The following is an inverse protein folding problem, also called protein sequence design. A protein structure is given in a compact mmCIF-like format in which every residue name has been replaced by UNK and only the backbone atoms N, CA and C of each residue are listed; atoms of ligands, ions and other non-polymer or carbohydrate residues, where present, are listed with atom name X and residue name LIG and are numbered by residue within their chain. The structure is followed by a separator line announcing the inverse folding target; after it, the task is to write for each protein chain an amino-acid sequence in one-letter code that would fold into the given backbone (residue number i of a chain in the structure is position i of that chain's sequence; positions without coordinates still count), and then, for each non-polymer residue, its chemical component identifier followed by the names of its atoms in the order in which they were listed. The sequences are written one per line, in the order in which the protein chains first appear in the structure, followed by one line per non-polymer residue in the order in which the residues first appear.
data_IF_870972644277
#
_entry.id   IF_870972644277
#
_cell.length_a   1.000
_cell.length_b   1.000
_cell.length_c   1.000
_cell.angle_alpha   90.00
_cell.angle_beta   90.00
_cell.angle_gamma   90.00
#
_symmetry.space_group_name_H-M   'P 1'
#
loop_
_entity.id
_entity.type
_entity.pdbx_description
1 polymer ?
#
# COMPACT_ATOMS: atom_id res chain seq x y z
N UNK A 1 0.88 51.98 -33.13
CA UNK A 1 1.65 50.64 -33.27
C UNK A 1 0.95 49.37 -32.45
N UNK A 2 0.92 48.22 -33.43
CA UNK A 2 0.69 47.27 -33.05
C UNK A 2 1.62 46.49 -31.91
N UNK A 3 1.25 45.91 -31.18
CA UNK A 3 2.46 45.17 -30.34
C UNK A 3 2.34 43.66 -31.01
N UNK A 4 3.76 43.04 -31.18
CA UNK A 4 3.64 41.72 -31.94
C UNK A 4 3.15 40.56 -31.03
N UNK A 5 2.12 39.85 -31.41
CA UNK A 5 1.40 38.80 -30.69
C UNK A 5 2.46 37.73 -30.31
N UNK A 6 2.81 37.81 -29.03
CA UNK A 6 3.72 36.33 -28.31
C UNK A 6 2.95 35.26 -28.68
N UNK A 7 3.06 34.30 -29.75
CA UNK A 7 2.80 32.72 -29.60
C UNK A 7 2.26 32.27 -28.17
N UNK A 8 1.34 32.33 -27.80
CA UNK A 8 1.27 31.08 -26.53
C UNK A 8 2.08 29.56 -26.34
N UNK A 9 2.61 29.79 -25.31
CA UNK A 9 3.32 28.69 -24.97
C UNK A 9 2.90 27.16 -25.73
N UNK A 10 3.52 26.67 -26.11
CA UNK A 10 2.92 25.71 -26.75
C UNK A 10 3.09 24.30 -25.17
N UNK A 11 1.84 24.44 -24.96
CA UNK A 11 1.59 23.10 -23.76
C UNK A 11 2.43 21.78 -24.33
N UNK A 12 3.46 21.67 -24.21
CA UNK A 12 4.34 20.30 -24.38
C UNK A 12 3.46 19.17 -24.16
N UNK A 13 3.34 17.95 -24.66
CA UNK A 13 2.73 16.89 -23.88
C UNK A 13 3.27 16.45 -22.48
N UNK A 14 1.82 16.91 -21.68
CA UNK A 14 2.13 16.87 -20.33
C UNK A 14 2.16 15.68 -20.13
N UNK A 15 2.94 14.65 -19.27
CA UNK A 15 3.26 13.67 -19.03
C UNK A 15 2.22 12.67 -18.58
N UNK A 16 1.95 11.43 -19.55
CA UNK A 16 1.13 10.53 -19.27
C UNK A 16 1.25 9.37 -17.85
N UNK A 17 1.08 9.94 -16.96
CA UNK A 17 1.22 9.16 -15.80
C UNK A 17 0.88 9.74 -14.41
N UNK A 18 -0.10 9.03 -13.86
CA UNK A 18 -0.34 9.68 -12.23
C UNK A 18 0.45 8.97 -11.25
N UNK A 19 1.63 10.17 -10.59
CA UNK A 19 2.68 9.25 -9.89
C UNK A 19 1.54 8.63 -8.71
N UNK A 20 2.12 7.58 -8.11
CA UNK A 20 2.27 6.70 -6.89
C UNK A 20 2.80 5.55 -6.51
N UNK A 21 2.56 4.97 -5.69
CA UNK A 21 2.98 3.53 -5.20
C UNK A 21 2.47 2.43 -5.80
N UNK A 22 3.70 1.37 -6.18
CA UNK A 22 3.32 0.43 -7.00
C UNK A 22 3.17 -0.19 -5.78
N UNK A 23 2.36 -1.73 -5.85
CA UNK A 23 2.17 -2.65 -5.31
C UNK A 23 1.57 -3.96 -5.97
N UNK A 24 1.84 -4.81 -4.97
CA UNK A 24 1.65 -6.34 -6.14
C UNK A 24 0.95 -7.51 -4.86
N UNK A 25 -0.01 -8.04 -4.79
CA UNK A 25 -0.73 -9.06 -4.24
C UNK A 25 -0.73 -10.53 -5.21
N UNK A 26 -0.42 -11.03 -4.70
CA UNK A 26 -0.11 -12.38 -4.83
C UNK A 26 -0.77 -13.93 -4.35
N UNK A 27 -0.89 -14.98 -4.57
CA UNK A 27 -1.79 -15.94 -3.93
C UNK A 27 -0.20 -16.57 -2.98
N UNK A 28 -0.39 -17.14 -1.78
CA UNK A 28 0.32 -18.46 -1.19
C UNK A 28 -0.47 -19.85 -1.62
N UNK A 29 0.52 -20.68 -1.40
CA UNK A 29 0.11 -22.36 -1.59
C UNK A 29 -0.70 -22.56 -0.50
N UNK A 30 -0.03 -22.09 0.86
CA UNK A 30 -1.11 -22.15 1.92
C UNK A 30 -2.03 -21.11 2.36
N UNK A 31 -2.43 -20.19 2.38
CA UNK A 31 -2.89 -19.39 3.12
C UNK A 31 -4.03 -18.02 2.12
N UNK A 32 -3.77 -18.38 0.94
CA UNK A 32 -4.38 -17.31 -0.17
C UNK A 32 -3.82 -16.29 -0.22
N UNK A 33 -4.56 -15.12 -0.43
CA UNK A 33 -3.84 -13.79 -1.14
C UNK A 33 -2.89 -13.19 -0.12
N UNK A 34 -2.00 -12.33 -0.54
CA UNK A 34 -0.56 -11.85 0.15
C UNK A 34 -0.10 -10.81 -0.47
N UNK A 35 -0.46 -9.54 0.25
CA UNK A 35 0.33 -8.17 -0.23
C UNK A 35 1.59 -8.33 0.22
N UNK A 36 2.46 -8.74 -1.03
CA UNK A 36 3.85 -8.48 -1.29
C UNK A 36 4.64 -7.72 -1.42
N UNK A 37 3.90 -6.31 -1.57
CA UNK A 37 4.39 -5.37 -2.30
C UNK A 37 3.28 -4.28 -1.78
N UNK A 38 3.75 -2.94 -0.83
CA UNK A 38 2.79 -2.22 -0.51
C UNK A 38 3.48 -0.65 -0.38
N UNK A 39 2.67 0.46 -0.54
CA UNK A 39 3.08 2.12 0.05
C UNK A 39 3.81 1.74 1.32
N UNK A 40 4.90 2.67 1.23
CA UNK A 40 5.29 2.38 2.44
C UNK A 40 4.40 3.25 3.63
N UNK A 41 3.98 3.85 3.40
CA UNK A 41 2.78 4.71 4.39
C UNK A 41 1.79 3.42 5.10
N UNK A 42 1.23 2.56 4.32
CA UNK A 42 0.93 1.93 4.82
C UNK A 42 1.18 0.45 5.49
N UNK A 43 2.38 0.13 4.82
CA UNK A 43 3.73 -0.83 5.60
C UNK A 43 3.28 0.02 6.91
N UNK A 44 3.94 1.52 7.38
CA UNK A 44 4.68 1.56 8.55
C UNK A 44 3.49 1.92 9.35
N UNK A 45 2.06 1.43 8.64
CA UNK A 45 0.68 1.61 10.02
C UNK A 45 0.30 0.37 10.00
N UNK A 46 0.93 -1.06 9.13
CA UNK A 46 0.29 -2.25 9.37
C UNK A 46 -1.30 -2.12 8.93
N UNK A 47 -1.28 -1.18 7.49
CA UNK A 47 -2.48 -1.06 7.03
C UNK A 47 -2.53 -1.33 5.45
N UNK A 48 -1.38 -2.24 5.19
CA UNK A 48 -0.81 -3.13 3.38
C UNK A 48 -2.65 -4.02 3.05
N UNK A 49 -2.79 -4.75 4.10
CA UNK A 49 -3.54 -6.26 4.13
C UNK A 49 -5.32 -5.12 3.72
N UNK A 50 -5.41 -3.91 3.45
CA UNK A 50 -6.55 -3.09 2.89
C UNK A 50 -6.55 -3.48 1.44
N UNK A 51 -5.19 -3.34 0.85
CA UNK A 51 -4.82 -3.61 -0.62
C UNK A 51 -5.68 -4.69 -1.37
N UNK A 52 -5.69 -5.77 -0.02
CA UNK A 52 -6.24 -7.58 -0.66
C UNK A 52 -7.88 -7.13 -0.26
N UNK A 53 -8.19 -6.51 0.41
CA UNK A 53 -10.09 -6.12 0.45
C UNK A 53 -10.31 -5.48 -1.12
N UNK A 54 -9.53 -4.57 -1.30
CA UNK A 54 -9.78 -3.17 -2.29
C UNK A 54 -9.23 -3.99 -3.78
N UNK A 55 -8.46 -4.61 -3.74
CA UNK A 55 -7.89 -5.58 -5.38
C UNK A 55 -9.16 -6.74 -5.17
N UNK A 56 -10.53 -6.73 -6.12
CA UNK A 56 -11.06 -7.60 -6.38
C UNK A 56 -11.15 -7.56 -8.39
N UNK A 57 -11.18 -8.65 -8.62
CA UNK A 57 -11.37 -8.91 -10.27
C UNK A 57 -10.91 -10.62 -11.02
N UNK A 58 -11.45 -10.64 -12.13
CA UNK A 58 -11.01 -11.79 -13.05
C UNK A 58 -9.72 -11.46 -13.54
N UNK A 59 -9.08 -12.22 -14.27
CA UNK A 59 -7.61 -12.41 -14.76
C UNK A 59 -7.93 -11.83 -15.94
N UNK A 60 -7.60 -11.08 -16.74
CA UNK A 60 -7.64 -10.08 -17.80
C UNK A 60 -7.11 -9.49 -18.62
N UNK A 61 -6.13 -9.74 -19.50
CA UNK A 61 -5.02 -9.34 -19.79
C UNK A 61 -4.83 -7.82 -20.73
N UNK A 62 -6.15 -7.21 -20.78
CA UNK A 62 -6.46 -5.94 -21.42
C UNK A 62 -7.40 -4.71 -20.46
N UNK A 63 -7.44 -5.73 -19.55
CA UNK A 63 -8.40 -4.63 -18.50
C UNK A 63 -7.63 -4.33 -17.45
N UNK A 64 -7.59 -3.24 -17.17
CA UNK A 64 -7.22 -2.17 -15.99
C UNK A 64 -8.71 -2.19 -14.96
N UNK A 65 -8.20 -2.20 -13.62
CA UNK A 65 -9.80 -1.87 -12.85
C UNK A 65 -8.88 -0.36 -12.22
N UNK A 66 -10.06 0.46 -11.97
CA UNK A 66 -10.11 1.45 -11.08
C UNK A 66 -10.97 1.42 -10.11
N UNK A 67 -10.36 1.68 -8.81
CA UNK A 67 -11.63 1.84 -7.27
C UNK A 67 -10.76 3.03 -7.12
N UNK A 68 -12.12 3.74 -6.47
CA UNK A 68 -11.85 4.97 -5.33
C UNK A 68 -11.81 3.95 -4.06
N UNK A 69 -10.48 4.43 -3.12
CA UNK A 69 -10.73 3.95 -1.26
C UNK A 69 -11.36 5.18 -0.93
N UNK A 70 -11.87 5.26 0.14
CA UNK A 70 -12.48 6.49 0.82
C UNK A 70 -12.49 5.71 2.51
N UNK A 71 -11.77 6.35 3.34
CA UNK A 71 -11.45 6.36 4.54
C UNK A 71 -12.79 7.27 5.52
N UNK A 72 -12.86 6.86 6.69
CA UNK A 72 -13.91 7.26 7.64
C UNK A 72 -13.37 9.13 7.71
N UNK A 73 -12.16 9.58 7.55
CA UNK A 73 -11.27 10.70 7.74
C UNK A 73 -11.47 11.70 6.12
N UNK A 74 -12.14 11.26 5.57
CA UNK A 74 -12.60 12.37 4.38
C UNK A 74 -11.08 11.85 3.29
N UNK A 75 -10.41 11.13 3.57
CA UNK A 75 -9.13 10.47 2.65
C UNK A 75 -9.41 9.67 1.41
N UNK A 76 -9.31 10.12 0.59
CA UNK A 76 -9.55 9.22 -1.12
C UNK A 76 -8.09 8.85 -1.52
N UNK A 77 -7.92 7.41 -1.93
CA UNK A 77 -6.89 7.34 -2.46
C UNK A 77 -7.65 6.31 -3.80
N UNK A 78 -7.09 6.70 -5.18
CA UNK A 78 -7.52 5.59 -5.94
C UNK A 78 -6.42 4.43 -6.23
N UNK A 79 -6.78 3.22 -6.45
CA UNK A 79 -6.52 2.49 -6.67
C UNK A 79 -6.62 1.77 -7.82
N UNK A 80 -5.57 2.08 -8.41
CA UNK A 80 -5.43 1.37 -10.34
C UNK A 80 -4.58 -0.29 -10.37
N UNK A 81 -5.00 -1.01 -10.88
CA UNK A 81 -4.76 -2.31 -10.96
C UNK A 81 -5.15 -3.38 -12.26
N UNK A 82 -4.45 -4.27 -12.38
CA UNK A 82 -4.63 -5.46 -13.57
C UNK A 82 -4.51 -6.54 -12.98
N UNK A 83 -5.56 -7.80 -13.05
CA UNK A 83 -5.32 -8.94 -12.45
C UNK A 83 -4.92 -10.08 -13.88
N UNK A 84 -3.34 -10.55 -13.79
CA UNK A 84 -2.84 -11.32 -14.75
C UNK A 84 -2.71 -12.64 -13.57
N UNK A 85 -2.00 -13.59 -14.13
CA UNK A 85 -1.43 -14.88 -14.04
C UNK A 85 -0.02 -14.62 -13.77
N UNK A 86 0.73 -14.77 -12.39
CA UNK A 86 2.45 -14.92 -12.24
C UNK A 86 3.20 -16.21 -13.32
N UNK A 87 4.18 -15.45 -14.41
CA UNK A 87 4.25 -16.23 -14.99
C UNK A 87 5.32 -17.42 -14.40
N UNK A 88 5.67 -18.67 -14.82
CA UNK A 88 7.19 -19.23 -14.28
C UNK A 88 8.38 -18.47 -14.28
N UNK A 89 8.44 -18.43 -15.22
CA UNK A 89 9.72 -17.03 -15.00
C UNK A 89 10.23 -16.32 -14.28
N UNK A 90 9.10 -15.61 -13.82
CA UNK A 90 9.20 -14.53 -12.49
C UNK A 90 9.42 -14.91 -11.66
N UNK A 91 9.08 -16.32 -11.34
CA UNK A 91 9.72 -17.34 -10.10
C UNK A 91 10.59 -18.28 -10.10
N UNK A 92 11.25 -17.89 -11.08
CA UNK A 92 12.19 -19.18 -11.60
C UNK A 92 11.71 -20.58 -11.65
N UNK A 93 10.60 -20.64 -11.85
CA UNK A 93 10.16 -22.09 -12.32
C UNK A 93 10.27 -22.05 -14.20
N UNK A 94 10.12 -23.41 -14.09
CA UNK A 94 9.86 -23.85 -15.94
C UNK A 94 8.61 -23.86 -15.66
N UNK A 95 8.28 -23.26 -16.87
CA UNK A 95 6.61 -23.58 -17.34
C UNK A 95 6.19 -21.93 -17.68
N UNK A 96 5.35 -21.74 -18.46
CA UNK A 96 4.48 -20.60 -18.65
C UNK A 96 3.52 -20.16 -17.58
N UNK A 97 3.13 -20.73 -16.67
CA UNK A 97 2.92 -20.17 -15.57
C UNK A 97 2.95 -20.95 -13.98
N UNK A 98 3.29 -19.95 -13.14
CA UNK A 98 3.31 -20.35 -11.64
C UNK A 98 1.83 -21.14 -11.14
N UNK A 99 1.49 -22.33 -11.12
CA UNK A 99 1.24 -23.05 -10.59
C UNK A 99 0.94 -23.29 -9.11
N UNK A 100 -0.71 -23.31 -8.49
CA UNK A 100 -0.58 -23.47 -7.65
C UNK A 100 -1.70 -24.48 -7.55
N UNK A 101 -1.22 -25.74 -7.11
CA UNK A 101 -1.97 -27.08 -7.89
C UNK A 101 -2.04 -27.61 -8.96
N UNK A 102 -3.06 -27.50 -9.59
CA UNK A 102 -3.47 -27.61 -10.94
C UNK A 102 -4.20 -25.84 -11.60
N UNK A 103 -3.74 -25.08 -10.72
CA UNK A 103 -4.42 -23.81 -11.37
C UNK A 103 -3.67 -22.71 -11.48
N UNK A 104 -3.66 -21.59 -11.96
CA UNK A 104 -2.30 -20.68 -12.03
C UNK A 104 -2.66 -19.44 -11.27
N UNK A 105 -1.49 -19.27 -10.88
CA UNK A 105 -1.21 -18.31 -9.80
C UNK A 105 -1.85 -16.74 -10.20
N UNK A 106 -2.41 -16.24 -9.42
CA UNK A 106 -3.18 -14.80 -9.96
C UNK A 106 -2.18 -14.04 -9.19
N UNK A 107 -1.90 -13.03 -10.14
CA UNK A 107 -1.29 -12.01 -9.80
C UNK A 107 -1.75 -10.43 -9.72
N UNK A 108 -1.76 -9.67 -8.75
CA UNK A 108 -2.73 -8.20 -9.02
C UNK A 108 -1.36 -7.27 -8.69
N UNK A 109 -1.15 -6.57 -9.57
CA UNK A 109 -0.26 -5.35 -9.58
C UNK A 109 -0.99 -4.05 -10.15
N UNK A 110 -0.38 -3.36 -9.50
CA UNK A 110 -1.18 -1.58 -9.76
C UNK A 110 -0.45 -0.52 -8.91
N UNK A 111 -0.76 0.37 -8.92
CA UNK A 111 -0.60 2.06 -8.68
C UNK A 111 -2.10 2.22 -7.45
N UNK A 112 -1.05 2.52 -6.04
CA UNK A 112 -2.18 3.44 -5.44
C UNK A 112 -1.91 5.37 -5.24
N UNK A 113 -2.82 5.52 -5.60
CA UNK A 113 -2.55 7.34 -6.57
C UNK A 113 -3.20 8.15 -4.97
N UNK A 114 -3.05 9.65 -4.79
CA UNK A 114 -3.76 10.12 -4.06
C UNK A 114 -4.69 10.85 -4.95
N UNK A 115 -4.56 10.95 -6.18
CA UNK A 115 -5.29 11.39 -7.22
C UNK A 115 -6.12 10.75 -8.16
N UNK A 116 -7.34 11.14 -8.81
CA UNK A 116 -7.89 9.88 -10.15
C UNK A 116 -7.03 9.69 -11.47
N UNK A 117 -6.18 8.88 -11.11
CA UNK A 117 -4.92 8.32 -12.32
C UNK A 117 -5.34 8.70 -14.25
N UNK A 118 -4.91 9.25 -15.14
CA UNK A 118 -5.53 9.04 -16.42
C UNK A 118 -5.38 7.86 -16.17
N UNK A 119 -6.02 7.12 -17.84
CA UNK A 119 -6.04 6.22 -18.33
C UNK A 119 -4.67 5.72 -18.09
N UNK A 120 -4.19 3.78 -17.69
CA UNK A 120 -3.44 3.43 -17.91
C UNK A 120 -3.27 2.74 -19.05
N UNK A 121 -1.93 2.53 -19.33
CA UNK A 121 -0.84 2.13 -20.41
C UNK A 121 -0.48 0.54 -20.10
N UNK A 122 -0.25 -0.05 -21.44
CA UNK A 122 0.56 -1.08 -20.64
C UNK A 122 1.93 -1.24 -20.28
N UNK A 123 2.70 0.02 -20.53
CA UNK A 123 3.79 0.88 -20.32
C UNK A 123 3.95 1.14 -18.17
N UNK A 124 2.80 1.37 -18.11
CA UNK A 124 2.80 1.38 -16.46
C UNK A 124 2.91 -0.02 -16.19
N UNK A 125 1.92 -0.35 -16.38
CA UNK A 125 1.92 -1.42 -15.76
C UNK A 125 2.99 -2.80 -16.09
N UNK A 126 3.86 -2.55 -17.08
CA UNK A 126 5.44 -3.20 -17.60
C UNK A 126 6.12 -2.84 -16.45
N UNK A 127 6.05 -1.51 -15.75
CA UNK A 127 7.24 -0.78 -14.99
C UNK A 127 6.79 -1.49 -13.45
N UNK A 128 5.59 -1.05 -13.74
CA UNK A 128 4.70 -2.02 -11.78
C UNK A 128 5.40 -3.22 -11.88
N UNK A 129 4.95 -3.83 -13.06
CA UNK A 129 6.10 -5.64 -12.88
C UNK A 129 7.01 -5.30 -12.88
N UNK A 130 8.04 -4.74 -13.09
CA UNK A 130 9.99 -4.70 -13.31
C UNK A 130 9.77 -4.53 -11.28
N UNK A 131 8.54 -3.24 -11.51
CA UNK A 131 9.62 -2.81 -10.16
C UNK A 131 9.21 -3.72 -8.42
N UNK A 132 7.54 -4.59 -8.82
CA UNK A 132 7.09 -5.89 -7.79
C UNK A 132 8.16 -7.26 -8.09
N UNK A 133 8.92 -7.29 -9.50
CA UNK A 133 9.13 -8.41 -9.80
C UNK A 133 10.71 -9.27 -8.56
N UNK A 134 11.30 -8.49 -8.45
CA UNK A 134 12.14 -9.47 -7.42
C UNK A 134 11.74 -9.88 -5.86
N UNK A 135 10.22 -8.52 -5.30
CA UNK A 135 10.02 -8.77 -4.37
C UNK A 135 8.95 -9.83 -4.73
N UNK A 136 8.34 -10.17 -5.04
CA UNK A 136 7.45 -11.34 -5.88
C UNK A 136 7.77 -12.46 -5.66
N UNK A 137 8.88 -12.60 -6.26
CA UNK A 137 10.09 -13.66 -6.56
C UNK A 137 10.65 -14.40 -5.48
N UNK A 138 10.97 -13.35 -4.14
CA UNK A 138 11.29 -13.85 -3.33
C UNK A 138 10.44 -14.18 -2.09
N UNK A 139 8.93 -13.85 -2.19
CA UNK A 139 7.67 -14.04 -1.31
C UNK A 139 7.52 -15.47 -1.97
N UNK A 140 7.33 -15.93 -3.12
CA UNK A 140 7.27 -17.36 -3.67
C UNK A 140 8.69 -18.21 -3.43
N UNK A 141 9.60 -17.82 -3.26
CA UNK A 141 10.60 -18.43 -2.99
C UNK A 141 10.54 -18.98 -1.55
N UNK A 142 10.17 -18.19 -0.58
CA UNK A 142 10.47 -18.09 0.82
C UNK A 142 9.40 -19.49 0.95
N UNK A 143 8.39 -19.55 0.76
CA UNK A 143 7.13 -19.95 0.78
C UNK A 143 6.54 -19.81 2.16
N UNK A 144 6.58 -18.78 2.46
CA UNK A 144 6.00 -18.52 4.27
C UNK A 144 4.73 -17.65 4.38
N UNK A 145 4.41 -17.94 5.45
CA UNK A 145 2.87 -16.67 5.77
C UNK A 145 3.91 -15.29 6.71
N UNK A 146 4.91 -15.90 7.08
CA UNK A 146 5.92 -14.33 7.59
C UNK A 146 6.28 -13.82 6.83
N UNK A 147 6.64 -14.04 5.45
CA UNK A 147 7.28 -13.12 4.71
C UNK A 147 7.19 -11.14 4.76
N UNK A 148 7.86 -11.11 4.95
CA UNK A 148 7.86 -9.42 5.07
C UNK A 148 7.19 -8.77 3.82
N UNK A 149 6.31 -7.59 3.85
CA UNK A 149 5.62 -7.01 3.02
C UNK A 149 6.57 -5.98 2.80
N UNK A 150 7.14 -6.07 1.43
CA UNK A 150 7.93 -5.11 0.75
C UNK A 150 7.82 -3.26 0.85
N UNK A 151 8.02 -2.55 1.57
CA UNK A 151 7.46 -0.91 1.23
C UNK A 151 8.04 -0.44 -0.06
N UNK A 152 6.82 -0.32 -1.04
CA UNK A 152 7.40 0.40 -2.13
C UNK A 152 7.40 2.48 -1.88
N UNK A 153 8.47 2.93 -2.76
CA UNK A 153 8.27 4.02 -2.72
C UNK A 153 7.59 4.70 -3.54
N UNK A 154 7.09 6.42 -3.13
CA UNK A 154 6.45 7.04 -4.16
C UNK A 154 6.95 7.34 -5.60
N UNK A 155 7.06 7.46 -6.97
CA UNK A 155 7.15 6.75 -8.16
C UNK A 155 5.89 7.39 -9.19
N UNK A 156 7.35 7.93 -10.55
CA UNK A 156 6.08 8.34 -11.45
C UNK A 156 6.47 7.55 -12.78
N UNK A 157 5.64 6.77 -12.83
CA UNK A 157 5.84 5.71 -14.22
C UNK A 157 6.07 6.42 -15.29
N UNK A 158 7.20 5.69 -16.51
CA UNK A 158 6.85 6.39 -17.73
C UNK A 158 5.97 6.59 -18.50
N UNK A 159 5.99 7.76 -18.84
CA UNK A 159 4.47 8.02 -20.10
C UNK A 159 4.18 6.82 -21.29
N UNK A 160 4.41 5.70 -21.27
CA UNK A 160 4.88 4.84 -22.82
C UNK A 160 3.74 4.18 -22.65
N UNK A 161 3.37 3.34 -24.24
CA UNK A 161 2.52 2.53 -24.19
C UNK A 161 1.36 2.79 -24.61
N UNK A 162 0.57 1.39 -25.27
CA UNK A 162 -0.86 1.39 -26.10
C UNK A 162 -1.75 1.26 -24.47
N UNK A 163 -2.57 2.28 -24.41
CA UNK A 163 -3.76 3.06 -23.36
C UNK A 163 -4.67 1.53 -23.41
N UNK A 164 -5.16 1.14 -22.18
CA UNK A 164 -5.65 -0.11 -21.96
C UNK A 164 -7.46 0.32 -21.56
N UNK A 165 -8.27 -0.59 -21.52
CA UNK A 165 -9.10 -0.59 -20.87
C UNK A 165 -9.15 -0.30 -19.29
N UNK A 166 -10.31 0.56 -19.33
CA UNK A 166 -10.76 0.81 -17.36
C UNK A 166 -12.05 0.07 -17.20
N UNK A 167 -12.27 -0.80 -16.43
CA UNK A 167 -13.18 -0.96 -15.47
C UNK A 167 -13.41 -0.47 -14.03
N UNK A 168 -14.39 0.22 -14.11
CA UNK A 168 -14.62 1.64 -13.48
C UNK A 168 -15.42 0.05 -12.17
N UNK A 169 -14.82 -0.04 -10.73
CA UNK A 169 -15.79 -0.47 -9.41
C UNK A 169 -15.83 0.47 -8.73
N UNK A 170 -17.01 -0.10 -7.64
CA UNK A 170 -17.61 0.75 -7.15
C UNK A 170 -16.82 1.17 -5.59
N UNK A 171 -16.90 2.13 -5.37
CA UNK A 171 -16.51 2.73 -4.02
C UNK A 171 -15.69 1.99 -2.72
N UNK A 172 -14.91 1.30 -2.37
CA UNK A 172 -14.37 1.03 -1.45
C UNK A 172 -14.27 1.55 0.12
N UNK A 173 -15.64 1.33 0.79
CA UNK A 173 -15.50 2.09 2.28
C UNK A 173 -14.91 1.75 3.39
N UNK A 174 -13.92 1.77 3.71
CA UNK A 174 -13.45 1.72 4.92
C UNK A 174 -13.71 1.84 5.84
N UNK A 175 -14.62 1.33 7.53
CA UNK A 175 -14.48 2.19 8.64
C UNK A 175 -13.35 2.23 9.34
N UNK A 176 -12.50 2.28 8.86
CA UNK A 176 -10.98 2.88 9.46
C UNK A 176 -10.44 3.98 9.16
N UNK A 177 -9.68 4.83 9.75
CA UNK A 177 -9.35 5.86 9.78
C UNK A 177 -7.90 5.92 9.18
N UNK A 178 -7.56 6.31 7.83
CA UNK A 178 -6.02 6.13 6.77
C UNK A 178 -5.66 7.71 7.12
N UNK A 179 -6.36 8.59 7.77
CA UNK A 179 -5.49 9.98 7.46
C UNK A 179 -4.60 10.57 8.25
N UNK A 180 -4.31 8.86 9.75
CA UNK A 180 -3.64 9.02 10.63
C UNK A 180 -1.70 7.94 9.92
N UNK A 181 -2.03 8.11 8.83
CA UNK A 181 -0.89 7.05 8.23
C UNK A 181 -0.07 7.60 7.00
N UNK A 182 -1.23 8.44 6.45
CA UNK A 182 -0.07 9.20 5.64
C UNK A 182 1.24 10.21 5.88
N UNK A 183 2.47 9.82 5.13
CA UNK A 183 3.43 10.85 5.51
C UNK A 183 3.16 12.33 5.46
N UNK A 184 4.06 13.18 6.39
CA UNK A 184 3.94 14.44 6.63
C UNK A 184 2.47 14.96 6.89
N UNK A 185 1.46 14.18 7.14
CA UNK A 185 0.29 14.98 7.91
C UNK A 185 0.67 14.59 9.57
N UNK A 186 0.89 15.74 10.67
CA UNK A 186 1.31 15.10 12.03
C UNK A 186 -0.36 15.11 12.20
N UNK A 187 -0.38 13.86 12.93
CA UNK A 187 -1.72 13.48 13.79
C UNK A 187 -2.00 14.69 14.63
N UNK A 188 -3.16 15.26 14.41
CA UNK A 188 -3.98 16.27 15.72
C UNK A 188 -3.19 15.50 17.16
N UNK A 189 -2.31 16.35 17.70
CA UNK A 189 -1.62 16.63 18.95
C UNK A 189 -3.03 15.91 19.72
N UNK A 190 -2.96 14.83 20.71
CA UNK A 190 -4.03 14.37 21.19
C UNK A 190 -4.55 16.22 22.41
N UNK A 191 -5.16 16.63 22.60
CA UNK A 191 -5.72 17.60 23.32
C UNK A 191 -5.48 16.49 24.89
N UNK A 192 -4.50 17.41 25.54
CA UNK A 192 -4.70 16.84 27.44
C UNK A 192 -6.07 16.84 27.68
N UNK A 193 -6.71 15.61 27.75
CA UNK A 193 -8.21 15.76 28.90
C UNK A 193 -7.47 15.92 29.96
N UNK A 194 -8.71 16.70 30.61
CA UNK A 194 -8.43 17.46 31.79
C UNK A 194 -8.54 16.31 32.51
N UNK A 195 -7.99 16.06 33.58
CA UNK A 195 -8.25 15.06 34.83
C UNK A 195 -9.78 14.90 35.18
N UNK A 196 -10.50 13.61 34.77
CA UNK A 196 -12.00 13.09 35.28
C UNK A 196 -11.34 12.43 36.79
N UNK A 197 -11.61 13.51 37.79
CA UNK A 197 -11.91 13.33 39.39
C UNK A 197 -12.80 12.28 38.94
N UNK A 198 -12.97 11.07 39.14
CA UNK A 198 -13.34 9.56 39.33
C UNK A 198 -13.73 9.88 40.84
N UNK A 199 -15.05 10.05 41.90
CA UNK A 199 -15.36 9.93 42.86
C UNK A 199 -15.86 8.64 42.91
N UNK A 200 -15.17 7.72 43.72
CA UNK A 200 -15.45 6.34 44.15
C UNK A 200 -16.43 6.33 45.45
N UNK A 201 -17.45 6.00 45.31
CA UNK A 201 -18.63 6.00 46.47
C UNK A 201 -18.14 4.57 46.77
N UNK A 202 -17.76 4.05 47.83
CA UNK A 202 -17.57 2.70 48.44
C UNK A 202 -19.32 2.07 48.83
N UNK A 203 -19.48 0.40 49.39
CA UNK A 203 -20.48 -0.19 49.35
C UNK A 203 -20.88 -0.89 48.23
N UNK A 204 -21.03 -2.41 47.94
CA UNK A 204 -21.46 -3.52 49.16
C UNK A 204 -21.14 -4.48 48.91
N UNK A 205 -20.95 -5.40 49.48
CA UNK A 205 -20.75 -6.84 49.42
C UNK A 205 -22.39 -7.57 49.75
N UNK A 206 -22.38 -8.05 48.25
CA UNK A 206 -23.18 -9.68 48.73
C UNK A 206 -22.63 -10.93 47.94
N UNK A 207 -22.44 -12.20 48.48
CA UNK A 207 -22.44 -12.94 48.10
C UNK A 207 -23.87 -13.48 47.70
N UNK A 208 -23.98 -14.39 46.51
CA UNK A 208 -24.45 -15.53 46.36
C UNK A 208 -24.03 -16.45 45.01
N UNK A 209 -24.08 -17.81 44.97
CA UNK A 209 -24.29 -18.50 43.94
C UNK A 209 -25.02 -19.34 43.11
N UNK A 210 -24.86 -19.17 41.60
CA UNK A 210 -25.15 -20.83 41.14
C UNK A 210 -24.71 -21.11 39.94
N UNK A 211 -24.41 -22.16 39.44
CA UNK A 211 -23.75 -22.39 38.47
C UNK A 211 -24.94 -23.01 37.13
N UNK A 212 -24.98 -22.65 35.85
CA UNK A 212 -25.77 -23.01 34.71
C UNK A 212 -25.11 -22.87 33.63
N UNK A 213 -24.44 -23.62 32.87
CA UNK A 213 -24.66 -24.26 30.96
C UNK A 213 -24.73 -23.38 30.14
N UNK A 214 -23.39 -23.16 29.08
CA UNK A 214 -23.62 -23.21 28.14
C UNK A 214 -24.02 -22.27 27.28
N UNK A 215 -24.06 -22.43 25.62
CA UNK A 215 -22.88 -22.65 24.60
C UNK A 215 -22.59 -21.82 23.75
N UNK A 216 -21.43 -21.53 23.57
CA UNK A 216 -21.49 -21.43 21.54
C UNK A 216 -20.14 -19.48 21.38
N UNK A 217 -18.74 -20.82 21.42
CA UNK A 217 -17.70 -20.07 20.81
C UNK A 217 -17.93 -20.07 19.05
N UNK A 218 -18.16 -18.14 19.21
CA UNK A 218 -17.44 -17.66 18.03
C UNK A 218 -16.32 -17.10 18.12
N UNK A 219 -15.58 -17.79 17.66
CA UNK A 219 -14.19 -17.46 17.17
C UNK A 219 -14.23 -15.68 16.84
N UNK A 220 -13.89 -14.56 17.80
CA UNK A 220 -12.99 -13.53 17.35
C UNK A 220 -12.05 -13.52 16.89
N UNK A 221 -11.52 -13.41 15.73
CA UNK A 221 -10.30 -13.35 15.00
C UNK A 221 -9.81 -11.92 15.72
N UNK A 222 -8.88 -11.96 16.97
CA UNK A 222 -8.31 -10.77 17.70
C UNK A 222 -7.09 -10.14 16.60
N UNK A 223 -7.73 -9.38 15.62
CA UNK A 223 -6.59 -8.45 15.04
C UNK A 223 -6.09 -7.83 15.96
N UNK A 224 -5.13 -8.48 16.30
CA UNK A 224 -4.23 -7.61 17.53
C UNK A 224 -3.47 -6.17 17.63
N UNK A 225 -4.03 -5.97 18.14
CA UNK A 225 -3.65 -3.85 18.40
C UNK A 225 -2.11 -4.28 18.92
N UNK A 226 -0.70 -4.13 18.10
CA UNK A 226 0.53 -3.94 18.91
C UNK A 226 0.28 -2.45 19.35
N UNK A 227 0.30 -3.03 20.65
CA UNK A 227 0.04 -2.02 21.87
C UNK A 227 1.31 -2.13 22.44
N UNK A 228 2.75 -2.43 21.73
CA UNK A 228 4.07 -2.19 22.15
C UNK A 228 4.63 -0.92 22.03
N UNK A 229 4.81 -0.37 22.96
CA UNK A 229 5.58 1.27 23.38
C UNK A 229 7.14 0.63 22.77
N UNK A 230 7.78 -0.45 21.92
CA UNK A 230 9.12 -0.60 21.69
C UNK A 230 8.90 -0.29 20.33
N UNK A 231 7.57 -0.63 19.45
CA UNK A 231 7.27 -0.59 18.15
C UNK A 231 7.76 1.12 18.21
N UNK A 232 7.01 2.18 18.73
CA UNK A 232 6.98 3.40 18.60
C UNK A 232 8.59 3.93 18.77
N UNK A 233 9.52 3.16 19.50
CA UNK A 233 11.10 3.72 19.49
C UNK A 233 11.95 3.02 18.75
N UNK A 234 11.60 2.05 17.79
CA UNK A 234 11.93 1.40 16.80
C UNK A 234 11.58 2.24 15.47
N UNK A 235 10.76 2.72 15.00
CA UNK A 235 10.38 3.20 14.57
C UNK A 235 11.17 4.86 14.21
N UNK A 236 11.41 5.68 15.85
CA UNK A 236 11.69 6.87 15.59
C UNK A 236 13.89 6.85 15.60
N UNK A 237 13.92 5.73 15.79
CA UNK A 237 15.38 4.71 15.67
C UNK A 237 15.53 4.66 14.48
N UNK A 238 14.86 4.18 13.24
CA UNK A 238 14.79 4.18 12.03
C UNK A 238 14.90 5.92 11.24
N UNK A 239 13.82 6.09 11.45
CA UNK A 239 13.64 7.86 11.08
C UNK A 239 15.05 8.32 11.13
N UNK A 240 15.60 8.55 12.50
CA UNK A 240 16.70 8.87 12.92
C UNK A 240 18.04 8.67 11.60
N UNK A 241 18.30 7.42 11.44
CA UNK A 241 19.38 6.63 10.65
C UNK A 241 18.86 7.04 8.95
N UNK A 242 18.16 7.11 8.58
CA UNK A 242 17.47 7.15 7.17
C UNK A 242 17.65 8.84 6.97
N UNK A 243 17.30 9.84 7.94
CA UNK A 243 18.02 11.29 7.78
C UNK A 243 19.81 11.58 8.11
N UNK A 244 20.26 10.42 8.79
CA UNK A 244 21.50 10.65 8.25
C UNK A 244 22.10 9.77 7.23
N UNK A 245 21.91 9.06 6.46
CA UNK A 245 22.00 8.06 5.23
C UNK A 245 21.99 9.32 4.14
N UNK A 246 20.38 10.20 4.57
CA UNK A 246 20.79 11.56 2.93
C UNK A 246 21.45 12.37 3.41
N UNK A 247 21.44 12.86 4.50
CA UNK A 247 22.71 14.16 4.79
C UNK A 247 23.79 13.50 3.99
N UNK A 248 24.28 12.65 4.53
CA UNK A 248 26.12 11.80 3.84
C UNK A 248 25.96 11.58 2.57
N UNK A 249 24.81 11.56 1.78
CA UNK A 249 24.63 11.38 0.47
C UNK A 249 25.09 12.67 -0.06
N UNK A 250 24.02 13.55 0.67
CA UNK A 250 23.76 14.95 -0.16
C UNK A 250 25.31 15.69 -0.05
N UNK A 251 26.21 15.69 1.42
CA UNK A 251 27.49 15.82 1.30
C UNK A 251 28.65 15.26 0.39
N UNK A 252 28.61 13.93 0.50
CA UNK A 252 28.80 12.98 -1.20
C UNK A 252 28.77 14.31 -2.46
N UNK A 253 27.34 14.26 -2.21
CA UNK A 253 27.33 14.97 -3.71
C UNK A 253 27.98 16.39 -3.97
N UNK A 254 27.55 16.94 -3.16
CA UNK A 254 28.73 18.49 -2.99
C UNK A 254 29.69 18.19 -2.80
N UNK A 255 30.86 17.55 -2.01
CA UNK A 255 32.09 16.90 -2.81
C UNK A 255 32.28 16.59 -3.91
N UNK A 256 31.92 15.52 -4.66
CA UNK A 256 31.73 15.71 -5.96
C UNK A 256 31.75 16.97 -7.01
N UNK A 257 30.83 17.91 -6.92
CA UNK A 257 30.72 19.24 -7.52
C UNK A 257 31.70 20.14 -6.83
N UNK A 258 32.29 20.24 -5.99
CA UNK A 258 33.31 20.96 -5.84
C UNK A 258 34.33 20.70 -6.23
N UNK A 259 34.60 20.11 -6.55
CA UNK A 259 36.08 18.97 -6.90
C UNK A 259 36.12 18.71 -8.84
N UNK A 260 34.94 19.52 -9.05
CA UNK A 260 34.60 19.48 -10.73
C UNK A 260 34.69 20.98 -11.25
N UNK A 261 35.08 21.65 -10.28
CA UNK A 261 35.31 23.36 -10.69
C UNK A 261 36.65 23.30 -10.74
#
# INVERSE_FOLDING_TARGET
MPRPDSPAPSAGPLPAGGSGWPFAITRSVDTGFHVVVAPDFLVACGLHHLLSDVAAGQAAEDTAYLREYRDRGHLRLWVLYKVSHLRGADVGLDGEYALHGSRRTPLVEGMVCLERPRPPTDGLFGWVHEVCAAPVQAFFTADSDDHPVCPSAYAEPPATGTALRVAEADPYRSERNLQAALPGRRPPSPRPSPPVTRAVPAGHRQDAADPGAGPGRHGRVDTGRCRDPRCAARLRRARRLAVASMALGLAAVLIVLLLCE
#
